data_IF_853708710143
#
_entry.id   IF_853708710143
#
_cell.length_a   1.000
_cell.length_b   1.000
_cell.length_c   1.000
_cell.angle_alpha   90.00
_cell.angle_beta   90.00
_cell.angle_gamma   90.00
#
_symmetry.space_group_name_H-M   'P 1'
#
loop_
_entity.id
_entity.type
_entity.pdbx_description
1 polymer ?
#
# COMPACT_ATOMS: atom_id res chain seq x y z
N UNK A 1 -23.45 39.61 -41.76
CA UNK A 1 -22.16 41.04 -41.67
C UNK A 1 -21.02 40.45 -40.55
N UNK A 2 -19.93 40.72 -41.23
CA UNK A 2 -18.67 40.29 -40.55
C UNK A 2 -17.76 41.33 -40.13
N UNK A 3 -17.37 41.12 -39.07
CA UNK A 3 -16.28 42.51 -38.80
C UNK A 3 -15.10 41.83 -38.72
N UNK A 4 -14.17 42.20 -39.26
CA UNK A 4 -12.82 41.86 -39.29
C UNK A 4 -11.57 42.23 -38.02
N UNK A 5 -11.62 41.79 -37.56
CA UNK A 5 -10.31 42.31 -36.26
C UNK A 5 -8.92 42.32 -36.63
N UNK A 6 -9.04 43.49 -36.16
CA UNK A 6 -7.38 44.48 -37.00
C UNK A 6 -6.49 44.15 -35.39
N UNK A 7 -5.47 43.02 -36.35
CA UNK A 7 -4.16 43.02 -35.22
C UNK A 7 -3.30 43.48 -35.20
N UNK A 8 -2.95 44.47 -34.18
CA UNK A 8 -1.92 45.09 -33.51
C UNK A 8 -0.86 44.83 -34.00
N UNK A 9 0.27 44.71 -34.48
CA UNK A 9 1.79 43.97 -34.72
C UNK A 9 2.39 45.03 -33.83
N UNK A 10 3.42 44.63 -32.28
CA UNK A 10 4.07 45.10 -31.31
C UNK A 10 5.55 44.70 -32.41
N UNK A 11 6.43 46.49 -32.49
CA UNK A 11 8.00 46.09 -32.77
C UNK A 11 8.60 46.16 -31.83
N UNK A 12 9.05 45.00 -30.99
CA UNK A 12 9.83 45.13 -30.11
C UNK A 12 11.50 45.58 -30.64
N UNK A 13 12.01 46.61 -29.96
CA UNK A 13 13.19 46.58 -29.94
C UNK A 13 14.23 47.07 -29.36
N UNK A 14 15.36 45.84 -29.92
CA UNK A 14 16.31 45.35 -29.50
C UNK A 14 17.79 46.15 -29.26
N UNK A 15 17.63 46.50 -27.83
CA UNK A 15 18.96 47.58 -27.57
C UNK A 15 20.47 46.79 -27.55
N UNK A 16 20.90 46.66 -28.48
CA UNK A 16 22.42 45.92 -28.47
C UNK A 16 23.28 46.73 -27.29
N UNK A 17 23.37 46.08 -26.29
CA UNK A 17 24.23 46.67 -25.51
C UNK A 17 25.47 45.45 -25.31
N UNK A 18 26.58 46.39 -25.16
CA UNK A 18 28.19 46.28 -25.85
C UNK A 18 28.65 45.80 -24.39
N UNK A 19 28.77 44.14 -24.05
CA UNK A 19 29.04 43.95 -23.12
C UNK A 19 30.88 43.86 -22.88
N UNK A 20 31.85 44.83 -22.21
CA UNK A 20 33.39 44.73 -22.48
C UNK A 20 33.50 43.45 -21.49
N UNK A 21 33.90 42.75 -22.23
CA UNK A 21 34.73 41.13 -21.63
C UNK A 21 36.09 41.83 -20.45
N UNK A 22 35.99 42.04 -18.77
CA UNK A 22 36.37 41.90 -18.19
C UNK A 22 36.98 40.89 -17.26
N UNK A 23 38.62 40.70 -17.80
CA UNK A 23 39.51 39.26 -17.36
C UNK A 23 39.60 39.09 -16.16
N UNK A 24 38.10 38.61 -15.27
CA UNK A 24 38.60 38.19 -13.96
C UNK A 24 39.64 37.09 -14.05
N UNK A 25 40.67 37.39 -12.58
CA UNK A 25 41.24 36.10 -12.29
C UNK A 25 40.45 35.00 -12.07
N UNK A 26 40.64 33.97 -12.37
CA UNK A 26 40.22 32.26 -11.81
C UNK A 26 41.05 32.19 -11.03
N UNK A 27 40.47 32.39 -9.66
CA UNK A 27 40.36 31.92 -8.26
C UNK A 27 40.32 30.25 -8.53
N UNK A 28 41.21 29.65 -8.45
CA UNK A 28 41.11 28.26 -8.17
C UNK A 28 40.00 27.76 -7.16
N UNK A 29 38.90 27.33 -7.95
CA UNK A 29 37.57 27.17 -7.06
C UNK A 29 37.80 25.77 -6.23
N UNK A 30 38.71 25.28 -5.16
CA UNK A 30 38.91 24.42 -4.01
C UNK A 30 37.60 23.45 -4.29
N UNK A 31 37.75 22.56 -4.96
CA UNK A 31 35.93 21.34 -5.05
C UNK A 31 35.90 21.32 -3.35
N UNK A 32 34.98 21.48 -2.91
CA UNK A 32 34.35 20.98 -1.21
C UNK A 32 34.82 19.26 -1.61
N UNK A 33 35.60 18.63 -1.11
CA UNK A 33 35.65 17.22 -0.67
C UNK A 33 34.53 17.34 0.23
N UNK A 34 33.48 16.50 -0.73
CA UNK A 34 31.97 16.45 -0.27
C UNK A 34 32.36 14.96 0.77
N UNK A 35 32.91 15.37 2.30
CA UNK A 35 32.72 14.03 3.19
C UNK A 35 31.37 13.13 3.42
N UNK A 36 32.00 11.76 2.78
CA UNK A 36 31.28 10.74 2.30
C UNK A 36 30.51 10.08 3.72
N UNK A 37 29.36 11.21 4.36
CA UNK A 37 28.72 10.99 5.63
C UNK A 37 28.09 9.87 5.41
N UNK A 38 28.17 8.69 6.02
CA UNK A 38 27.60 7.58 6.11
C UNK A 38 26.04 7.31 5.59
N UNK A 39 25.30 7.26 4.51
CA UNK A 39 23.92 6.76 4.34
C UNK A 39 23.23 6.55 5.69
N UNK A 40 21.99 7.39 5.82
CA UNK A 40 21.18 7.25 7.01
C UNK A 40 19.92 6.26 6.41
N UNK A 41 19.58 5.47 7.17
CA UNK A 41 18.22 4.36 6.50
C UNK A 41 17.18 5.54 6.97
N UNK A 42 16.38 5.78 5.54
CA UNK A 42 15.44 6.06 5.54
C UNK A 42 13.89 5.37 6.43
N UNK A 43 13.96 3.81 5.89
CA UNK A 43 13.61 3.05 6.48
C UNK A 43 13.21 1.70 5.81
N UNK A 44 12.87 0.24 6.49
CA UNK A 44 12.66 -0.54 5.91
C UNK A 44 11.74 -1.22 5.80
N UNK A 45 11.49 -1.53 4.76
CA UNK A 45 9.78 -2.35 4.24
C UNK A 45 10.44 -4.11 3.93
N UNK A 46 8.66 -4.62 4.45
CA UNK A 46 9.08 -5.87 4.33
C UNK A 46 7.43 -6.18 3.87
N UNK A 47 7.32 -7.04 3.10
CA UNK A 47 5.76 -7.49 2.71
C UNK A 47 5.76 -9.00 1.74
N UNK A 48 4.65 -9.36 1.59
CA UNK A 48 4.82 -10.92 0.33
C UNK A 48 3.54 -10.02 -0.56
N UNK A 49 3.47 -10.43 -1.74
CA UNK A 49 3.13 -10.27 -2.81
C UNK A 49 3.27 -11.71 -4.01
N UNK A 50 2.04 -11.64 -4.55
CA UNK A 50 1.60 -12.55 -5.96
C UNK A 50 2.62 -12.10 -6.63
N UNK A 51 3.13 -13.48 -7.52
CA UNK A 51 4.23 -13.11 -8.38
C UNK A 51 3.76 -13.87 -9.92
N UNK A 52 2.14 -14.58 -10.24
CA UNK A 52 1.92 -14.86 -11.49
C UNK A 52 2.89 -14.00 -12.34
N UNK A 53 2.25 -14.69 -13.63
CA UNK A 53 2.19 -14.04 -14.99
C UNK A 53 1.37 -12.30 -15.05
N UNK A 54 0.68 -12.18 -14.49
CA UNK A 54 -0.57 -11.21 -14.67
C UNK A 54 0.19 -10.22 -13.02
N UNK A 55 1.15 -10.70 -12.76
CA UNK A 55 1.13 -9.90 -11.18
C UNK A 55 2.62 -9.78 -10.90
N UNK A 56 3.54 -9.93 -11.78
CA UNK A 56 4.91 -10.06 -11.74
C UNK A 56 4.89 -8.39 -11.54
N UNK A 57 5.64 -8.37 -10.07
CA UNK A 57 6.29 -6.55 -9.91
C UNK A 57 7.77 -6.00 -10.11
N UNK A 58 8.34 -7.58 -10.58
CA UNK A 58 9.77 -7.36 -10.58
C UNK A 58 10.53 -8.06 -12.05
N UNK A 59 10.64 -7.33 -13.08
CA UNK A 59 11.04 -7.79 -14.17
C UNK A 59 12.06 -8.91 -14.54
N UNK A 60 12.84 -8.55 -13.47
CA UNK A 60 13.90 -9.47 -13.03
C UNK A 60 13.91 -11.51 -12.83
N UNK A 61 12.13 -11.60 -12.37
CA UNK A 61 11.77 -12.75 -12.58
C UNK A 61 11.80 -13.52 -14.27
N UNK A 62 12.19 -14.54 -14.07
CA UNK A 62 12.26 -14.99 -15.73
C UNK A 62 10.68 -15.40 -16.32
N UNK A 63 9.97 -14.99 -17.45
CA UNK A 63 9.08 -15.49 -17.67
C UNK A 63 8.65 -17.18 -18.12
N UNK A 64 8.08 -17.67 -17.39
CA UNK A 64 7.34 -18.68 -17.32
C UNK A 64 8.11 -20.08 -16.10
N UNK A 65 8.73 -18.87 -15.37
CA UNK A 65 9.31 -19.50 -13.95
C UNK A 65 7.92 -19.44 -13.12
N UNK A 66 7.56 -20.81 -12.91
CA UNK A 66 7.03 -21.20 -11.77
C UNK A 66 6.62 -20.43 -10.64
N UNK A 67 5.81 -19.52 -10.01
CA UNK A 67 5.80 -18.65 -9.13
C UNK A 67 4.47 -18.15 -8.66
N UNK A 68 4.55 -18.92 -6.99
CA UNK A 68 2.99 -18.38 -6.63
C UNK A 68 3.27 -16.81 -5.96
N UNK A 69 4.21 -16.57 -5.26
CA UNK A 69 4.87 -15.95 -4.12
C UNK A 69 6.06 -15.07 -3.94
N UNK A 70 5.93 -13.94 -3.64
CA UNK A 70 7.10 -13.16 -3.52
C UNK A 70 7.54 -12.31 -2.59
N UNK A 71 8.65 -12.79 -1.82
CA UNK A 71 8.81 -11.80 -0.25
C UNK A 71 9.88 -10.90 -0.31
N UNK A 72 9.85 -9.12 0.20
CA UNK A 72 10.40 -8.11 -0.18
C UNK A 72 10.72 -8.15 1.27
N UNK A 73 11.95 -7.74 1.14
CA UNK A 73 12.47 -6.94 2.22
C UNK A 73 13.94 -5.84 1.35
N UNK A 74 13.45 -4.47 1.45
CA UNK A 74 13.99 -3.58 1.23
C UNK A 74 14.43 -2.25 1.88
N UNK A 75 15.72 -1.60 1.83
CA UNK A 75 16.41 -0.38 2.80
C UNK A 75 16.28 0.56 1.89
N UNK A 76 15.59 1.82 2.46
CA UNK A 76 15.30 2.84 1.56
C UNK A 76 16.71 3.77 2.23
N UNK A 77 17.91 4.35 1.97
CA UNK A 77 18.66 5.28 2.50
C UNK A 77 18.41 6.34 1.98
N UNK A 78 19.05 7.68 2.75
CA UNK A 78 18.59 8.82 2.37
C UNK A 78 20.48 9.72 2.95
N UNK A 79 20.57 10.89 2.66
CA UNK A 79 21.12 11.87 2.75
C UNK A 79 21.00 12.21 4.34
N UNK A 80 21.72 12.08 4.92
CA UNK A 80 21.66 12.36 6.57
C UNK A 80 21.23 14.15 7.05
N UNK A 81 22.10 14.72 5.69
CA UNK A 81 21.99 16.64 5.82
C UNK A 81 20.81 16.55 5.17
N UNK A 82 20.49 16.51 4.06
CA UNK A 82 19.40 16.95 3.29
C UNK A 82 18.20 16.22 3.37
N UNK A 83 18.11 14.79 4.00
CA UNK A 83 16.70 14.44 3.98
C UNK A 83 16.77 13.19 2.43
N UNK A 84 17.25 13.99 1.49
CA UNK A 84 17.13 13.32 -0.20
C UNK A 84 17.30 12.17 0.07
N UNK A 85 16.20 11.00 -0.69
CA UNK A 85 16.36 10.25 -1.09
C UNK A 85 17.57 9.91 -2.33
N UNK A 86 18.73 8.38 -1.61
CA UNK A 86 19.88 8.24 -1.88
C UNK A 86 19.67 6.75 -2.75
N UNK A 87 20.03 5.62 -2.34
CA UNK A 87 20.04 4.50 -2.64
C UNK A 87 18.98 3.25 -1.92
N UNK A 88 18.91 2.20 -3.12
CA UNK A 88 18.14 1.43 -1.41
C UNK A 88 18.85 0.36 -2.26
N UNK A 89 18.69 -0.60 -1.25
CA UNK A 89 18.97 -2.25 -1.29
C UNK A 89 17.84 -2.96 -1.07
N UNK A 90 17.35 -4.10 -2.25
CA UNK A 90 16.49 -4.78 -1.81
C UNK A 90 17.24 -6.46 -1.61
N UNK A 91 16.81 -7.07 -1.34
CA UNK A 91 16.72 -8.47 -1.13
C UNK A 91 15.20 -9.13 -1.18
N UNK A 92 15.18 -10.27 -1.78
CA UNK A 92 14.31 -11.03 -2.19
C UNK A 92 14.02 -12.31 -2.64
N UNK A 93 12.73 -13.09 -2.25
CA UNK A 93 12.73 -14.32 -2.43
C UNK A 93 11.59 -14.81 -3.49
N UNK A 94 11.47 -15.53 -4.64
CA UNK A 94 10.48 -15.90 -5.28
C UNK A 94 10.23 -17.51 -5.10
N UNK A 95 8.83 -17.83 -5.44
CA UNK A 95 9.00 -19.20 -5.84
C UNK A 95 7.58 -19.87 -5.11
N UNK A 96 7.60 -20.78 -5.44
CA UNK A 96 6.12 -21.79 -4.81
C UNK A 96 5.60 -22.06 -3.76
N UNK A 97 5.02 -21.39 -2.74
CA UNK A 97 4.69 -21.26 -1.39
C UNK A 97 4.62 -22.52 -0.44
N UNK A 98 5.10 -22.93 0.31
CA UNK A 98 5.09 -24.37 1.21
C UNK A 98 4.28 -24.49 1.70
N UNK A 99 3.25 -25.30 1.64
CA UNK A 99 2.41 -25.67 2.47
C UNK A 99 2.50 -25.99 3.85
N UNK A 100 1.29 -24.89 4.67
CA UNK A 100 1.28 -24.64 6.19
C UNK A 100 2.29 -24.15 6.62
N UNK A 101 3.01 -23.11 5.50
CA UNK A 101 4.01 -21.96 6.12
C UNK A 101 4.00 -20.67 5.62
N UNK A 102 4.82 -19.65 6.32
CA UNK A 102 5.17 -18.54 5.35
C UNK A 102 5.97 -18.36 4.52
N UNK A 103 6.92 -19.49 4.35
CA UNK A 103 8.07 -19.34 3.29
C UNK A 103 7.69 -20.11 1.92
N UNK A 104 8.80 -20.31 1.40
CA UNK A 104 8.98 -20.70 -0.28
C UNK A 104 9.41 -22.30 0.16
N UNK A 105 9.01 -23.21 -0.57
CA UNK A 105 9.60 -24.41 -1.22
C UNK A 105 11.38 -24.29 -1.26
N UNK A 106 12.04 -24.93 -0.28
CA UNK A 106 13.70 -25.00 -0.38
C UNK A 106 14.07 -23.20 -0.01
N UNK A 107 13.07 -22.18 0.43
CA UNK A 107 13.62 -21.09 0.70
C UNK A 107 13.14 -20.17 -0.54
N UNK A 108 12.83 -20.81 -2.03
CA UNK A 108 12.55 -20.03 -3.25
C UNK A 108 13.94 -19.68 -3.88
N UNK A 109 13.56 -18.69 -4.89
CA UNK A 109 14.99 -18.46 -5.53
C UNK A 109 14.99 -16.84 -5.34
N UNK A 110 16.36 -16.38 -4.91
CA UNK A 110 16.88 -15.04 -4.20
C UNK A 110 17.19 -14.21 -5.25
N UNK A 111 16.65 -13.03 -5.20
CA UNK A 111 17.29 -11.62 -6.06
C UNK A 111 17.79 -10.81 -5.05
N UNK A 112 19.01 -9.92 -5.36
CA UNK A 112 19.44 -8.97 -4.75
C UNK A 112 19.93 -7.98 -5.93
N UNK A 113 18.94 -6.49 -5.58
CA UNK A 113 18.96 -5.51 -6.27
C UNK A 113 19.81 -4.55 -5.07
N UNK A 114 20.08 -3.49 -6.30
CA UNK A 114 20.37 -2.36 -5.50
C UNK A 114 20.59 -0.92 -6.22
N UNK A 115 20.34 0.08 -6.28
CA UNK A 115 20.01 1.11 -7.04
C UNK A 115 20.00 2.64 -6.46
N UNK A 116 19.38 3.63 -7.52
CA UNK A 116 19.22 4.61 -6.69
C UNK A 116 17.72 4.52 -6.30
N UNK A 117 16.61 5.27 -5.37
CA UNK A 117 15.40 5.43 -5.56
C UNK A 117 14.92 7.32 -5.14
N UNK A 118 13.84 7.22 -5.86
CA UNK A 118 13.35 8.93 -5.75
C UNK A 118 11.65 8.65 -5.20
N UNK A 119 11.69 10.26 -4.64
CA UNK A 119 9.94 10.36 -4.56
C UNK A 119 9.47 11.27 -5.91
N UNK A 120 8.38 10.56 -6.39
CA UNK A 120 7.80 11.57 -7.42
C UNK A 120 6.64 11.68 -7.36
N UNK A 121 6.17 13.06 -7.66
CA UNK A 121 3.81 12.82 -7.69
C UNK A 121 3.15 12.14 -8.77
N UNK A 122 2.88 11.45 -7.89
CA UNK A 122 2.12 10.67 -8.98
C UNK A 122 0.79 11.39 -9.15
N UNK A 123 -0.16 10.34 -9.71
CA UNK A 123 -1.73 11.11 -10.20
C UNK A 123 -2.88 11.30 -9.00
N UNK A 124 -1.95 10.41 -7.64
CA UNK A 124 -3.43 10.29 -6.90
C UNK A 124 -2.79 10.46 -5.05
N UNK A 125 -1.14 9.59 -5.33
CA UNK A 125 0.30 9.57 -4.26
C UNK A 125 1.55 9.76 -4.38
N UNK A 126 1.93 10.58 -3.88
CA UNK A 126 3.24 10.25 -3.90
C UNK A 126 3.89 9.35 -4.18
N UNK A 127 4.59 8.87 -4.95
CA UNK A 127 5.27 7.77 -5.28
C UNK A 127 6.65 7.62 -5.17
N UNK A 128 7.22 6.49 -4.24
CA UNK A 128 8.33 5.84 -4.21
C UNK A 128 8.66 4.88 -5.01
N UNK A 129 10.41 5.15 -6.24
CA UNK A 129 10.29 4.90 -7.18
C UNK A 129 11.74 4.23 -7.47
N UNK A 130 11.91 2.94 -7.68
CA UNK A 130 13.27 2.36 -7.21
C UNK A 130 13.67 1.75 -8.33
N UNK A 131 14.94 2.53 -8.81
CA UNK A 131 15.90 2.36 -9.86
C UNK A 131 17.06 1.72 -9.91
N UNK A 132 16.57 0.12 -10.61
CA UNK A 132 17.68 -0.43 -9.82
C UNK A 132 19.15 -0.51 -10.70
N UNK A 133 20.33 -0.40 -10.21
CA UNK A 133 21.67 -0.40 -11.19
C UNK A 133 22.09 -1.62 -11.91
N UNK A 134 21.12 -2.59 -12.55
CA UNK A 134 21.42 -4.06 -12.85
C UNK A 134 20.30 -4.42 -14.04
N UNK A 135 20.91 -4.67 -15.15
CA UNK A 135 21.24 -4.19 -16.41
C UNK A 135 20.81 -3.44 -16.86
N UNK A 136 20.55 -3.06 -18.28
CA UNK A 136 19.89 -2.09 -18.61
C UNK A 136 18.48 -2.11 -19.13
N UNK A 137 17.98 -3.76 -18.88
CA UNK A 137 16.24 -4.13 -19.23
C UNK A 137 15.65 -3.69 -17.75
N UNK A 138 16.72 -3.53 -16.40
CA UNK A 138 15.64 -3.84 -15.44
C UNK A 138 15.09 -2.46 -15.18
N UNK A 139 13.39 -2.89 -15.24
CA UNK A 139 12.47 -2.05 -14.56
C UNK A 139 12.37 -1.46 -13.85
N UNK A 140 12.23 -0.07 -13.20
CA UNK A 140 11.98 0.78 -12.55
C UNK A 140 10.43 0.30 -11.59
N UNK A 141 10.39 -0.52 -10.08
CA UNK A 141 9.43 -0.54 -9.08
C UNK A 141 9.04 0.40 -8.65
N UNK A 142 7.65 0.74 -8.83
CA UNK A 142 6.82 1.91 -8.36
C UNK A 142 5.75 1.47 -6.70
N UNK A 143 5.74 2.04 -6.09
CA UNK A 143 5.19 1.94 -4.99
C UNK A 143 3.98 3.18 -4.66
N UNK A 144 2.92 3.56 -4.29
CA UNK A 144 2.50 4.74 -3.75
C UNK A 144 2.49 4.55 -2.60
N UNK A 145 2.55 5.97 -1.71
CA UNK A 145 3.02 6.19 -0.11
C UNK A 145 1.59 6.52 0.02
N UNK A 146 0.89 5.07 0.89
CA UNK A 146 -0.48 5.46 1.40
C UNK A 146 -0.40 6.08 2.51
N UNK A 147 0.47 5.67 3.14
CA UNK A 147 0.91 6.32 4.68
C UNK A 147 2.69 6.57 4.49
N UNK A 148 3.29 7.13 6.04
CA UNK A 148 4.24 6.90 6.23
C UNK A 148 5.04 5.70 6.32
N UNK A 149 4.08 4.40 7.03
CA UNK A 149 4.65 3.23 6.78
C UNK A 149 4.03 1.98 6.23
N UNK A 150 3.02 2.33 5.24
CA UNK A 150 2.10 1.60 4.10
C UNK A 150 2.39 2.39 2.73
N UNK A 151 3.32 0.92 1.72
CA UNK A 151 3.53 1.50 0.48
C UNK A 151 2.31 0.41 -0.22
N UNK A 152 1.88 0.46 -1.60
CA UNK A 152 1.13 0.00 -2.29
C UNK A 152 1.81 -0.11 -3.88
N UNK A 153 2.30 -1.68 -4.15
CA UNK A 153 2.59 -1.92 -4.90
C UNK A 153 2.09 -0.83 -6.54
N UNK A 154 2.45 -0.60 -7.60
CA UNK A 154 1.68 0.06 -8.28
C UNK A 154 2.53 -0.92 -10.03
N UNK A 155 1.51 -0.95 -10.69
CA UNK A 155 1.64 -1.23 -12.24
C UNK A 155 1.91 -0.45 -13.29
N UNK A 156 2.27 -1.00 -14.05
CA UNK A 156 2.97 -0.09 -15.35
C UNK A 156 2.18 1.12 -15.77
N UNK A 157 0.72 1.29 -15.36
CA UNK A 157 0.11 2.68 -15.18
C UNK A 157 -0.10 3.08 -14.51
N UNK A 158 0.35 2.57 -13.15
CA UNK A 158 0.96 3.82 -12.17
C UNK A 158 -0.60 3.44 -11.56
N UNK A 159 -1.55 2.21 -11.20
CA UNK A 159 -2.60 2.02 -10.43
C UNK A 159 -2.51 1.40 -9.57
N UNK A 160 -2.71 1.14 -8.12
CA UNK A 160 -2.52 0.12 -7.26
C UNK A 160 -2.98 -1.14 -7.73
N UNK A 161 -2.00 -1.95 -7.58
CA UNK A 161 -2.25 -3.49 -7.70
C UNK A 161 -3.07 -4.23 -7.01
N UNK A 162 -4.29 -5.18 -7.83
CA UNK A 162 -5.14 -5.52 -6.95
C UNK A 162 -5.11 -6.87 -5.89
N UNK A 163 -5.17 -7.42 -5.05
CA UNK A 163 -5.22 -8.72 -4.46
C UNK A 163 -6.12 -8.95 -4.29
N UNK A 164 -6.32 -10.29 -3.04
CA UNK A 164 -7.47 -10.73 -3.26
C UNK A 164 -7.54 -11.68 -1.30
N UNK A 165 -8.33 -12.87 -1.22
CA UNK A 165 -8.03 -13.26 0.17
C UNK A 165 -6.98 -14.01 0.68
N UNK A 166 -6.24 -14.27 -0.64
CA UNK A 166 -4.74 -14.38 -0.19
C UNK A 166 -3.78 -14.20 -0.32
N UNK A 167 -3.83 -12.85 -0.94
CA UNK A 167 -2.26 -12.02 -0.96
C UNK A 167 -2.79 -10.74 -1.18
N UNK A 168 -1.94 -9.75 -0.98
CA UNK A 168 -1.72 -8.35 -0.91
C UNK A 168 -0.54 -8.02 -1.57
N UNK A 169 -0.94 -6.43 -2.09
CA UNK A 169 0.25 -5.87 -3.02
C UNK A 169 0.66 -4.49 -2.12
N UNK A 170 0.87 -4.40 -0.60
CA UNK A 170 1.02 -3.76 0.34
C UNK A 170 2.14 -4.22 1.31
N UNK A 171 3.19 -3.28 1.12
CA UNK A 171 4.71 -3.43 2.20
C UNK A 171 4.97 -2.37 3.26
N UNK A 172 5.20 -3.11 4.02
CA UNK A 172 5.19 -2.34 5.34
C UNK A 172 6.04 -2.16 6.04
N UNK A 173 6.55 -1.14 6.48
CA UNK A 173 7.48 -0.43 7.40
C UNK A 173 8.09 -1.25 8.84
N UNK A 174 8.98 -1.99 8.82
CA UNK A 174 9.17 -2.64 9.64
C UNK A 174 10.41 -2.19 10.53
N UNK A 175 11.12 -1.09 10.43
CA UNK A 175 11.68 -1.06 11.51
C UNK A 175 11.73 -0.09 12.67
N UNK A 176 10.67 0.39 12.48
CA UNK A 176 10.29 1.14 13.16
C UNK A 176 9.25 1.00 14.85
N UNK A 177 8.89 -0.69 14.49
CA UNK A 177 8.17 -1.40 15.25
C UNK A 177 8.90 -1.96 16.62
N UNK A 178 8.04 -1.40 17.64
CA UNK A 178 8.04 -2.70 18.30
C UNK A 178 8.04 -4.39 17.87
N UNK A 179 9.02 -5.32 18.53
CA UNK A 179 9.13 -6.96 18.59
C UNK A 179 7.74 -6.61 19.07
N UNK A 180 6.50 -7.18 18.61
CA UNK A 180 5.18 -7.82 19.58
C UNK A 180 5.32 -9.22 19.88
N UNK A 181 6.12 -9.38 21.78
CA UNK A 181 6.76 -10.74 21.76
C UNK A 181 4.96 -11.51 21.71
N UNK A 182 5.14 -12.94 20.90
CA UNK A 182 4.32 -13.61 20.67
C UNK A 182 3.79 -14.65 22.19
N UNK A 183 2.56 -13.97 22.21
CA UNK A 183 2.09 -14.45 23.59
C UNK A 183 1.58 -16.11 23.59
N UNK A 184 1.62 -16.46 24.59
CA UNK A 184 1.03 -17.72 24.83
C UNK A 184 -0.55 -17.98 24.79
N UNK A 185 -0.62 -19.01 24.29
CA UNK A 185 -2.40 -19.36 23.89
C UNK A 185 -3.17 -20.14 25.24
N UNK A 186 -4.37 -19.30 25.08
CA UNK A 186 -5.61 -20.16 25.52
C UNK A 186 -5.69 -21.11 24.27
N UNK A 187 -6.61 -22.09 24.21
CA UNK A 187 -7.38 -23.04 23.01
C UNK A 187 -8.36 -22.22 22.76
N UNK A 188 -7.94 -22.79 20.60
CA UNK A 188 -8.79 -22.46 20.45
C UNK A 188 -10.36 -22.84 20.48
N UNK A 189 -11.52 -21.76 20.51
CA UNK A 189 -12.85 -22.27 21.05
C UNK A 189 -13.49 -22.89 19.64
N UNK A 190 -14.35 -23.65 19.74
CA UNK A 190 -15.25 -24.33 18.66
C UNK A 190 -16.44 -23.53 18.30
N UNK A 191 -16.87 -22.90 17.09
CA UNK A 191 -17.49 -22.45 17.24
C UNK A 191 -18.83 -23.59 17.36
N UNK A 192 -19.76 -22.79 18.05
CA UNK A 192 -20.93 -23.46 18.24
C UNK A 192 -22.17 -22.55 18.08
N UNK A 193 -22.70 -22.73 16.60
CA UNK A 193 -23.60 -21.94 15.82
C UNK A 193 -23.73 -21.89 14.70
N UNK A 194 -24.78 -22.65 13.98
CA UNK A 194 -25.29 -22.13 12.78
C UNK A 194 -25.02 -20.95 12.13
N UNK A 195 -23.87 -20.63 11.12
CA UNK A 195 -24.38 -19.19 10.70
C UNK A 195 -25.47 -18.72 9.93
N UNK A 196 -26.05 -18.28 10.77
CA UNK A 196 -27.57 -17.44 10.25
C UNK A 196 -26.84 -16.71 8.98
N UNK A 197 -26.97 -16.47 7.52
CA UNK A 197 -26.77 -15.54 6.58
C UNK A 197 -28.29 -14.25 6.42
N UNK A 198 -27.83 -13.39 6.86
CA UNK A 198 -29.18 -12.31 6.56
C UNK A 198 -29.86 -12.31 5.34
N UNK A 199 -31.36 -12.79 5.29
CA UNK A 199 -31.88 -12.90 4.55
C UNK A 199 -31.87 -10.64 3.53
N UNK A 200 -31.37 -11.26 2.26
CA UNK A 200 -31.27 -9.69 1.49
C UNK A 200 -32.43 -8.67 1.42
N UNK A 201 -32.42 -7.75 1.91
CA UNK A 201 -33.62 -6.62 1.86
C UNK A 201 -33.89 -6.31 0.94
N UNK A 202 -35.11 -6.00 0.53
CA UNK A 202 -35.30 -5.45 -0.94
C UNK A 202 -34.98 -3.72 -0.84
N UNK A 203 -34.25 -3.69 -1.85
CA UNK A 203 -33.79 -2.33 -2.91
C UNK A 203 -32.80 -2.11 -2.40
N UNK A 204 -31.70 -3.14 -1.75
CA UNK A 204 -30.08 -3.27 -1.73
C UNK A 204 -30.07 -3.60 -3.00
N UNK A 205 -28.26 -2.72 -3.60
CA UNK A 205 -27.44 -3.50 -4.32
C UNK A 205 -25.97 -3.35 -3.44
N UNK A 206 -25.33 -4.64 -4.36
CA UNK A 206 -23.66 -4.73 -3.67
C UNK A 206 -22.75 -3.44 -4.05
N UNK A 207 -22.64 -2.67 -3.22
CA UNK A 207 -21.51 -1.29 -3.75
C UNK A 207 -20.42 -2.28 -3.95
N UNK A 208 -19.56 -3.31 -3.08
CA UNK A 208 -18.65 -4.34 -3.21
C UNK A 208 -18.12 -5.28 -2.55
N UNK A 209 -17.39 -6.27 -2.95
CA UNK A 209 -17.48 -7.29 -2.04
C UNK A 209 -15.68 -7.41 -1.54
N UNK A 210 -14.72 -6.85 -0.86
CA UNK A 210 -13.43 -6.98 -0.42
C UNK A 210 -13.32 -8.05 0.24
N UNK A 211 -12.00 -8.72 0.24
CA UNK A 211 -11.12 -9.85 0.53
C UNK A 211 -9.92 -9.05 1.13
N UNK A 212 -9.44 -9.86 2.40
CA UNK A 212 -8.10 -9.76 2.27
C UNK A 212 -7.70 -10.57 4.15
N UNK A 213 -6.25 -10.72 4.26
CA UNK A 213 -5.97 -11.17 5.06
C UNK A 213 -5.10 -10.13 6.54
N UNK A 214 -5.86 -10.06 7.34
CA UNK A 214 -5.00 -9.16 8.53
C UNK A 214 -4.34 -9.73 9.80
N UNK A 215 -3.39 -9.16 10.18
CA UNK A 215 -2.83 -9.55 10.98
C UNK A 215 -3.79 -9.97 12.58
N UNK A 216 -3.50 -10.67 13.42
CA UNK A 216 -4.60 -10.70 14.70
C UNK A 216 -4.32 -9.60 15.55
N UNK A 217 -4.99 -8.90 15.79
CA UNK A 217 -5.02 -7.21 16.77
C UNK A 217 -6.39 -7.49 17.45
N UNK A 218 -6.04 -6.35 18.50
CA UNK A 218 -7.33 -6.56 19.02
C UNK A 218 -8.53 -5.75 18.86
N UNK A 219 -8.30 -4.50 17.76
CA UNK A 219 -9.61 -4.20 17.11
C UNK A 219 -10.06 -4.95 16.16
N UNK A 220 -9.53 -5.80 15.05
CA UNK A 220 -9.64 -6.98 14.41
C UNK A 220 -10.34 -7.96 15.27
N UNK A 221 -10.25 -8.54 16.28
CA UNK A 221 -10.70 -9.36 17.12
C UNK A 221 -11.85 -8.83 17.55
N UNK A 222 -12.36 -7.50 18.31
CA UNK A 222 -13.92 -7.02 18.68
C UNK A 222 -14.33 -6.66 17.72
N UNK A 223 -13.98 -5.99 16.37
CA UNK A 223 -14.80 -5.61 15.14
C UNK A 223 -15.22 -7.28 14.66
N UNK A 224 -14.49 -8.34 14.48
CA UNK A 224 -14.89 -9.43 13.67
C UNK A 224 -15.73 -10.39 14.46
N UNK A 225 -15.34 -10.30 16.01
CA UNK A 225 -15.60 -10.86 17.11
C UNK A 225 -15.14 -12.68 17.00
N UNK A 226 -14.07 -12.44 16.02
CA UNK A 226 -12.97 -13.66 16.55
C UNK A 226 -12.45 -14.00 17.39
N UNK A 227 -12.69 -15.25 17.84
CA UNK A 227 -11.90 -15.56 19.18
C UNK A 227 -10.84 -15.28 19.55
N UNK A 228 -10.11 -14.24 20.16
CA UNK A 228 -8.60 -14.22 21.06
C UNK A 228 -7.77 -15.71 20.88
N UNK A 229 -6.79 -16.22 20.48
CA UNK A 229 -6.01 -17.37 21.35
C UNK A 229 -5.15 -17.39 20.57
N UNK A 230 -4.04 -17.49 21.33
CA UNK A 230 -2.24 -17.15 21.22
C UNK A 230 -2.08 -18.17 19.82
N UNK A 231 -1.14 -17.76 19.43
CA UNK A 231 -0.87 -18.28 18.07
C UNK A 231 -1.43 -17.54 16.76
N UNK A 232 -2.64 -16.83 16.97
CA UNK A 232 -2.97 -16.37 15.71
C UNK A 232 -2.21 -15.70 14.92
N UNK A 233 -1.96 -15.78 13.82
CA UNK A 233 -1.06 -15.24 12.86
C UNK A 233 -2.08 -14.03 11.99
N UNK A 234 -3.43 -14.56 11.73
CA UNK A 234 -4.26 -13.44 10.80
C UNK A 234 -5.88 -13.62 10.82
N UNK A 235 -6.53 -13.04 10.72
CA UNK A 235 -7.59 -13.04 10.36
C UNK A 235 -8.16 -12.73 9.12
N UNK A 236 -9.24 -13.79 8.44
CA UNK A 236 -9.28 -13.98 7.22
C UNK A 236 -10.59 -13.04 7.07
N UNK A 237 -10.69 -12.31 5.91
CA UNK A 237 -11.96 -11.09 5.23
C UNK A 237 -12.41 -11.63 4.42
N UNK A 238 -13.87 -11.40 4.56
CA UNK A 238 -14.82 -10.95 3.36
C UNK A 238 -16.08 -10.25 3.71
N UNK A 239 -15.94 -8.74 3.01
CA UNK A 239 -16.61 -7.55 3.86
C UNK A 239 -17.45 -7.65 2.29
N UNK A 240 -18.97 -7.43 2.34
CA UNK A 240 -19.77 -6.93 1.54
C UNK A 240 -20.04 -5.70 2.19
N UNK A 241 -20.47 -4.58 0.99
CA UNK A 241 -20.65 -3.55 1.51
C UNK A 241 -21.71 -3.40 0.24
N UNK A 242 -23.04 -2.92 1.32
CA UNK A 242 -24.29 -2.48 0.45
C UNK A 242 -24.68 -0.86 0.64
N UNK A 243 -25.64 -0.26 -1.03
CA UNK A 243 -26.03 0.67 -0.97
C UNK A 243 -27.37 0.60 -1.44
N UNK A 244 -28.09 1.53 -0.99
CA UNK A 244 -29.39 1.66 -1.59
C UNK A 244 -29.44 2.30 -2.98
N UNK A 245 -31.14 2.60 -3.24
CA UNK A 245 -31.32 2.59 -4.60
C UNK A 245 -30.96 4.39 -5.17
N UNK A 246 -30.61 4.96 -4.09
CA UNK A 246 -29.93 6.17 -4.43
C UNK A 246 -28.42 6.30 -4.13
N UNK A 247 -28.00 5.29 -4.06
CA UNK A 247 -26.31 4.94 -3.85
C UNK A 247 -25.96 5.75 -2.71
N UNK A 248 -26.62 5.80 -1.62
CA UNK A 248 -26.12 5.49 -0.33
C UNK A 248 -25.80 4.54 0.38
N UNK A 249 -24.86 4.64 1.42
CA UNK A 249 -24.66 3.67 2.57
C UNK A 249 -25.96 2.74 3.57
N UNK A 250 -26.00 1.42 3.01
CA UNK A 250 -27.42 1.20 3.38
C UNK A 250 -27.07 0.27 4.60
N UNK A 251 -26.01 -0.94 4.01
CA UNK A 251 -25.38 -1.73 5.13
C UNK A 251 -24.09 -2.35 5.12
N UNK A 252 -23.38 -3.37 5.91
CA UNK A 252 -22.53 -4.42 5.70
C UNK A 252 -22.89 -6.16 6.24
N UNK A 253 -22.24 -6.64 4.94
CA UNK A 253 -21.78 -8.41 5.72
C UNK A 253 -20.43 -8.29 5.56
N UNK A 254 -20.67 -8.65 7.02
CA UNK A 254 -18.62 -9.61 7.24
C UNK A 254 -18.69 -11.21 7.43
N UNK A 255 -17.78 -12.25 6.66
CA UNK A 255 -17.35 -13.18 6.64
C UNK A 255 -16.32 -13.45 7.32
N UNK A 256 -15.83 -14.16 8.02
CA UNK A 256 -14.80 -14.64 9.00
C UNK A 256 -14.85 -16.17 8.67
N UNK A 257 -13.51 -16.95 9.37
CA UNK A 257 -13.81 -18.18 9.51
C UNK A 257 -14.73 -18.98 10.30
N UNK A 258 -15.29 -18.06 11.35
CA UNK A 258 -15.60 -18.40 12.52
C UNK A 258 -16.74 -17.66 12.66
N UNK A 259 -17.05 -16.62 12.37
CA UNK A 259 -17.54 -15.25 12.52
C UNK A 259 -18.30 -14.83 11.25
N UNK A 260 -19.77 -14.12 11.64
CA UNK A 260 -20.89 -12.89 10.64
C UNK A 260 -21.25 -12.44 11.67
N UNK A 261 -20.45 -11.56 10.79
CA UNK A 261 -21.21 -9.70 11.53
C UNK A 261 -21.94 -8.89 10.95
N UNK A 262 -22.47 -8.23 10.72
CA UNK A 262 -23.14 -7.22 9.89
C UNK A 262 -23.49 -6.18 10.79
N UNK A 263 -23.90 -5.01 9.84
CA UNK A 263 -24.30 -3.83 10.54
C UNK A 263 -24.65 -2.67 9.27
N UNK A 264 -24.34 -1.22 9.62
CA UNK A 264 -24.42 -0.42 8.79
C UNK A 264 -23.03 0.38 8.93
N UNK A 265 -22.69 0.98 7.47
CA UNK A 265 -21.97 1.49 7.29
C UNK A 265 -21.95 2.86 6.74
N UNK A 266 -21.23 3.70 7.18
CA UNK A 266 -21.24 5.23 6.27
C UNK A 266 -19.90 5.67 5.91
N UNK A 267 -19.85 7.25 4.81
CA UNK A 267 -18.55 7.57 4.65
C UNK A 267 -18.52 8.73 5.75
N UNK A 268 -17.17 9.09 5.67
CA UNK A 268 -16.76 10.46 6.52
C UNK A 268 -15.11 10.73 6.04
N UNK A 269 -15.55 11.48 6.20
CA UNK A 269 -13.75 12.84 5.54
C UNK A 269 -12.66 12.93 6.20
N UNK A 270 -11.51 12.83 5.86
CA UNK A 270 -10.67 13.35 6.54
C UNK A 270 -9.80 12.53 7.35
N UNK A 271 -7.94 12.39 7.50
CA UNK A 271 -7.82 11.44 8.62
C UNK A 271 -6.70 12.91 8.95
N UNK A 272 -5.57 12.85 9.59
CA UNK A 272 -4.67 13.57 10.13
C UNK A 272 -3.86 14.18 9.16
N UNK A 273 -3.62 13.18 8.25
CA UNK A 273 -2.79 13.98 6.88
C UNK A 273 -2.99 13.90 5.85
N UNK A 274 -4.53 14.23 5.86
CA UNK A 274 -5.72 14.40 4.55
C UNK A 274 -6.43 14.15 4.82
N UNK A 275 -7.09 15.68 5.06
CA UNK A 275 -8.61 16.27 5.39
C UNK A 275 -9.75 15.80 4.24
N UNK A 276 -9.25 15.40 3.06
CA UNK A 276 -9.83 15.29 1.73
C UNK A 276 -10.11 13.41 1.78
N UNK A 277 -9.44 13.13 2.25
CA UNK A 277 -9.39 11.18 2.00
C UNK A 277 -10.73 10.99 2.40
N UNK A 278 -10.99 9.97 1.93
CA UNK A 278 -12.42 9.02 1.76
C UNK A 278 -12.38 7.87 3.04
N UNK A 279 -13.23 7.84 3.90
CA UNK A 279 -13.41 6.52 5.16
C UNK A 279 -14.17 6.31 4.77
N UNK A 280 -14.07 4.79 5.14
CA UNK A 280 -15.80 4.21 5.30
C UNK A 280 -16.05 3.74 6.66
N UNK A 281 -16.47 3.89 7.22
CA UNK A 281 -17.13 3.75 9.26
C UNK A 281 -17.70 2.68 9.02
N UNK A 282 -17.47 0.99 9.64
CA UNK A 282 -18.15 0.08 9.89
C UNK A 282 -18.60 -0.12 11.46
N UNK A 283 -20.10 -0.35 11.78
CA UNK A 283 -20.78 -0.12 13.10
C UNK A 283 -21.45 -1.54 12.92
N UNK A 284 -21.09 -2.28 13.78
CA UNK A 284 -21.47 -3.41 14.25
C UNK A 284 -23.32 -3.38 14.67
N UNK A 285 -24.35 -4.06 14.11
CA UNK A 285 -25.84 -4.05 14.89
C UNK A 285 -25.95 -4.02 16.49
N UNK A 286 -24.89 -5.16 17.39
CA UNK A 286 -25.07 -4.77 18.49
C UNK A 286 -24.27 -3.90 18.89
N UNK A 287 -23.79 -2.68 18.62
CA UNK A 287 -23.32 -1.50 19.17
C UNK A 287 -21.59 -1.74 19.54
N UNK A 288 -20.91 -3.08 19.88
CA UNK A 288 -19.90 -3.46 19.95
C UNK A 288 -19.18 -3.58 19.21
N UNK A 289 -17.84 -2.14 18.97
CA UNK A 289 -17.61 -2.06 17.90
C UNK A 289 -17.75 -1.27 16.89
N UNK A 290 -16.98 -0.29 16.50
CA UNK A 290 -16.51 0.55 14.99
C UNK A 290 -15.12 0.35 14.25
N UNK A 291 -15.27 0.04 13.22
CA UNK A 291 -14.08 0.05 12.33
C UNK A 291 -13.78 1.12 11.54
N UNK A 292 -12.92 1.86 10.94
CA UNK A 292 -12.57 2.53 9.48
C UNK A 292 -11.51 2.09 9.05
N UNK A 293 -12.30 2.23 7.57
CA UNK A 293 -11.28 1.85 6.29
C UNK A 293 -10.89 2.84 5.26
N UNK A 294 -9.61 3.40 5.43
CA UNK A 294 -9.07 4.47 4.30
C UNK A 294 -9.60 4.08 3.06
N UNK A 295 -10.15 4.57 1.95
CA UNK A 295 -10.79 4.32 0.40
C UNK A 295 -9.83 5.05 -0.65
N UNK A 296 -8.82 4.89 -1.08
CA UNK A 296 -7.97 5.59 -1.49
C UNK A 296 -8.38 5.93 -3.15
N UNK A 297 -8.72 4.72 -3.22
CA UNK A 297 -9.52 4.12 -4.79
C UNK A 297 -10.95 3.05 -5.05
N UNK A 298 -11.51 2.82 -5.83
CA UNK A 298 -12.76 1.64 -5.84
C UNK A 298 -12.24 0.29 -5.52
N UNK A 299 -10.76 -0.51 -5.55
CA UNK A 299 -10.20 -1.04 -5.16
C UNK A 299 -9.65 -1.80 -4.02
N UNK A 300 -9.64 -0.70 -3.31
CA UNK A 300 -8.73 -0.83 -1.88
C UNK A 300 -9.46 0.00 -0.82
N UNK A 301 -9.05 -0.99 0.39
CA UNK A 301 -9.56 -0.43 1.71
C UNK A 301 -8.54 -1.27 2.95
N UNK A 302 -7.74 0.31 3.55
CA UNK A 302 -6.81 -0.08 4.43
C UNK A 302 -7.22 0.59 5.74
N UNK A 303 -7.22 -0.36 6.60
CA UNK A 303 -7.37 -0.50 7.83
C UNK A 303 -7.24 1.08 8.34
N UNK A 304 -7.62 1.37 9.51
CA UNK A 304 -7.29 2.52 10.47
C UNK A 304 -7.74 2.13 12.24
N UNK A 305 -7.16 2.51 12.84
CA UNK A 305 -7.31 2.89 13.94
C UNK A 305 -8.02 3.50 14.61
N UNK A 306 -8.28 3.71 15.85
CA UNK A 306 -8.96 4.60 16.70
C UNK A 306 -8.98 5.98 16.47
N UNK A 307 -7.69 6.47 15.79
CA UNK A 307 -6.61 8.00 15.82
C UNK A 307 -7.41 8.10 13.89
N UNK A 308 -7.55 7.33 13.23
CA UNK A 308 -7.97 7.25 11.95
C UNK A 308 -6.40 7.06 11.49
N UNK A 309 -5.76 6.75 11.87
CA UNK A 309 -4.19 6.61 11.36
C UNK A 309 -3.98 4.78 10.72
N UNK A 310 -3.31 4.90 9.99
CA UNK A 310 -3.37 3.67 9.06
C UNK A 310 -2.63 2.72 9.64
N UNK A 311 -2.87 1.36 10.27
CA UNK A 311 -2.66 0.66 11.04
C UNK A 311 -1.79 -0.08 9.75
N UNK A 312 -0.60 -0.71 10.46
CA UNK A 312 0.79 -1.10 9.82
C UNK A 312 0.94 -2.38 9.80
N UNK A 313 0.70 -3.46 9.10
CA UNK A 313 0.69 -4.87 9.12
C UNK A 313 2.49 -5.48 9.04
N UNK A 314 2.86 -6.60 10.00
CA UNK A 314 4.14 -6.76 9.42
C UNK A 314 4.84 -7.00 8.13
N UNK A 315 5.92 -8.12 8.35
CA UNK A 315 6.22 -8.68 6.74
C UNK A 315 5.31 -9.40 6.18
N UNK A 316 4.27 -10.50 6.63
CA UNK A 316 3.69 -11.68 6.00
C UNK A 316 2.52 -11.01 5.97
N UNK A 317 1.38 -9.99 6.58
CA UNK A 317 0.65 -9.85 6.73
C UNK A 317 0.33 -7.95 6.94
N UNK A 318 -0.69 -7.49 5.68
CA UNK A 318 -1.12 -6.37 5.83
C UNK A 318 -2.20 -5.94 6.05
N UNK A 319 -2.62 -5.12 6.87
CA UNK A 319 -4.09 -4.63 6.93
C UNK A 319 -5.16 -4.04 5.74
N UNK A 320 -4.85 -4.67 5.02
CA UNK A 320 -5.90 -3.94 2.90
C UNK A 320 -6.69 -5.19 3.39
N UNK A 321 -7.61 -4.64 2.44
CA UNK A 321 -8.38 -5.68 1.63
C UNK A 321 -8.35 -4.83 0.09
N UNK A 322 -9.00 -5.76 -0.91
CA UNK A 322 -8.80 -5.48 -1.85
C UNK A 322 -10.03 -6.37 -2.60
N UNK A 323 -10.83 -5.83 -3.57
CA UNK A 323 -12.09 -5.59 -3.67
C UNK A 323 -12.10 -6.69 -5.16
N UNK A 324 -12.45 -7.95 -4.47
CA UNK A 324 -12.96 -9.31 -5.99
C UNK A 324 -13.99 -9.53 -6.63
N UNK A 325 -15.23 -9.08 -6.18
CA UNK A 325 -16.45 -8.73 -7.29
C UNK A 325 -16.39 -7.22 -7.57
N UNK A 326 -16.40 -7.13 -8.84
CA UNK A 326 -17.52 -5.60 -9.53
C UNK A 326 -18.69 -5.75 -9.71
N UNK A 327 -19.41 -5.26 -9.28
CA UNK A 327 -20.79 -5.41 -9.58
C UNK A 327 -21.77 -5.40 -11.17
#
# INVERSE_FOLDING_TARGET
MRIPSLRLMTLAIFTLTACTYAKTPISATTIPTIEQTNPKIFGVFEGITPCSKETRPLSQIPQGTDCEEMIWHFVLFQNPSSGEPTTFELTSSYGLSQPNSTGLIKGGTEIKMKGMWEIITGKNFEVYRLNPDTPDDAEPVSFARIGNDVLHVLNKDGALMVGHASWSYTINRTDNRPHEPITNAGSVPVPDGTLVVPTARPNISVLGVFEGRTPCHDLVFDFTGTPRYANCLKVKWRLTLYQDAAGEPAGYLFRGTSSVRQGTWTIIKGTGQDPDATIYQLRNDDHKGEISFLKPDENHLFLLDENLDLLVGDALFSYTLSRVEKP
#
